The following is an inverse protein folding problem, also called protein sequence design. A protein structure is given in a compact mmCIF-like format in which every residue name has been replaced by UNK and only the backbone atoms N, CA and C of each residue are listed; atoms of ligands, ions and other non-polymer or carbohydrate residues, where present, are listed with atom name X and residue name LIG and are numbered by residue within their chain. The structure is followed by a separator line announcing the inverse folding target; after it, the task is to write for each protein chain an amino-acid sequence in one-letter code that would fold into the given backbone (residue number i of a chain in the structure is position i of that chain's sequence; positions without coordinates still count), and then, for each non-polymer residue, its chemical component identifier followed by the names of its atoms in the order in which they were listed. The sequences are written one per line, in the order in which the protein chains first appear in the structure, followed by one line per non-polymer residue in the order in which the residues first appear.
data_IF_519730446382
#
_entry.id   IF_519730446382
#
_cell.length_a   1.000
_cell.length_b   1.000
_cell.length_c   1.000
_cell.angle_alpha   90.00
_cell.angle_beta   90.00
_cell.angle_gamma   90.00
#
_symmetry.space_group_name_H-M   'P 1'
#
loop_
_entity.id
_entity.type
_entity.pdbx_description
1 polymer ?
#
# COMPACT_ATOMS: atom_id res chain seq x y z
N UNK A 1 -5.70 10.94 14.79
CA UNK A 1 -5.62 11.11 13.12
C UNK A 1 -4.39 9.78 12.96
N UNK A 2 -4.99 9.02 11.73
CA UNK A 2 -3.92 7.72 11.16
C UNK A 2 -2.99 7.67 10.51
N UNK A 3 -1.53 8.09 10.75
CA UNK A 3 -0.81 8.43 9.29
C UNK A 3 -0.40 7.63 8.80
N UNK A 4 -0.42 6.27 9.02
CA UNK A 4 -0.54 5.12 8.14
C UNK A 4 -0.92 3.67 9.25
N UNK A 5 -1.20 2.71 8.03
CA UNK A 5 -1.72 1.23 8.83
C UNK A 5 -0.98 0.50 8.05
N UNK A 6 -0.01 -0.49 8.49
CA UNK A 6 0.84 -1.12 8.06
C UNK A 6 0.20 -2.95 7.93
N UNK A 7 -0.04 -3.26 7.00
CA UNK A 7 -0.85 -4.55 6.84
C UNK A 7 0.28 -5.83 6.42
N UNK A 8 0.72 -6.55 7.29
CA UNK A 8 1.71 -7.72 7.08
C UNK A 8 0.59 -8.76 5.86
N UNK A 9 1.44 -9.51 4.91
CA UNK A 9 1.34 -10.12 4.13
C UNK A 9 1.75 -11.54 4.27
N UNK A 10 1.38 -13.02 3.87
CA UNK A 10 2.06 -14.06 3.63
C UNK A 10 2.36 -14.17 2.44
N UNK A 11 1.59 -13.72 1.44
CA UNK A 11 2.10 -13.39 -0.33
C UNK A 11 2.32 -11.62 -0.50
N UNK A 12 3.12 -11.19 -0.94
CA UNK A 12 3.41 -9.92 -1.49
C UNK A 12 2.40 -9.34 -2.74
N UNK A 13 2.64 -10.54 -3.63
CA UNK A 13 2.54 -10.53 -5.25
C UNK A 13 1.25 -10.55 -5.22
N UNK A 14 0.16 -11.10 -4.72
CA UNK A 14 -1.12 -11.77 -4.72
C UNK A 14 -1.91 -10.22 -3.96
N UNK A 15 -0.86 -9.29 -2.67
CA UNK A 15 -1.55 -8.60 -2.14
C UNK A 15 -1.38 -7.58 -2.73
N UNK A 16 -0.52 -6.90 -3.69
CA UNK A 16 0.04 -6.14 -4.63
C UNK A 16 -1.20 -6.00 -5.52
N UNK A 17 -1.51 -7.58 -6.26
CA UNK A 17 -2.47 -7.21 -7.39
C UNK A 17 -4.12 -6.87 -6.90
N UNK A 18 -4.24 -7.67 -5.48
CA UNK A 18 -5.15 -7.12 -5.26
C UNK A 18 -5.66 -5.76 -4.50
N UNK A 19 -4.55 -5.21 -4.01
CA UNK A 19 -4.70 -3.30 -3.59
C UNK A 19 -4.33 -2.69 -4.72
N UNK A 20 -3.96 -2.99 -5.78
CA UNK A 20 -3.92 -2.14 -7.24
C UNK A 20 -5.67 -2.37 -7.69
N UNK A 21 -6.11 -3.26 -7.80
CA UNK A 21 -7.31 -3.53 -8.30
C UNK A 21 -8.47 -2.38 -7.42
N UNK A 22 -8.10 -2.77 -6.16
CA UNK A 22 -8.82 -1.85 -5.31
C UNK A 22 -8.74 -0.31 -5.07
N UNK A 23 -7.36 -0.17 -4.83
CA UNK A 23 -7.22 1.24 -4.91
C UNK A 23 -7.36 2.50 -6.73
N UNK A 24 -7.27 1.51 -7.57
CA UNK A 24 -8.28 1.57 -8.68
C UNK A 24 -9.12 1.83 -8.86
N UNK A 25 -10.03 1.52 -8.14
CA UNK A 25 -11.44 1.78 -8.19
C UNK A 25 -11.74 3.42 -7.42
N UNK A 26 -11.13 3.67 -6.34
CA UNK A 26 -11.41 4.36 -5.38
C UNK A 26 -10.30 5.84 -5.61
N UNK A 27 -9.52 5.53 -6.36
CA UNK A 27 -8.81 6.93 -7.09
C UNK A 27 -7.23 6.47 -6.04
N UNK A 28 -6.87 5.92 -5.59
CA UNK A 28 -5.43 5.59 -4.20
C UNK A 28 -4.77 5.41 -5.94
N UNK A 29 -3.29 5.18 -5.31
CA UNK A 29 -2.34 4.88 -6.23
C UNK A 29 -1.37 4.28 -5.19
N UNK A 30 -0.26 3.48 -5.84
CA UNK A 30 0.91 3.03 -5.47
C UNK A 30 1.71 4.34 -5.36
N UNK A 31 2.18 4.66 -3.85
CA UNK A 31 2.98 5.95 -3.97
C UNK A 31 4.23 6.21 -3.71
N UNK A 32 4.70 4.42 -2.94
CA UNK A 32 6.26 4.27 -2.87
C UNK A 32 6.38 2.94 -2.62
N UNK A 33 7.13 2.33 -2.95
CA UNK A 33 7.60 0.85 -2.97
C UNK A 33 8.71 1.04 -2.25
N UNK A 34 9.33 0.60 -1.51
CA UNK A 34 10.50 0.08 -0.45
C UNK A 34 11.37 -1.35 -0.91
N UNK A 35 12.51 -0.97 -1.81
CA UNK A 35 13.29 -2.40 -2.42
C UNK A 35 13.66 -3.11 -0.89
N UNK A 36 13.46 -2.67 0.46
CA UNK A 36 14.32 -3.21 1.39
C UNK A 36 13.79 -4.78 1.57
N UNK A 37 14.12 -5.89 2.26
CA UNK A 37 13.91 -6.92 2.68
C UNK A 37 12.37 -7.89 3.28
N UNK A 38 11.49 -6.18 3.06
CA UNK A 38 10.23 -6.21 3.82
C UNK A 38 9.24 -5.76 2.58
N UNK A 39 9.83 -6.04 1.59
CA UNK A 39 8.67 -5.09 0.40
C UNK A 39 8.00 -4.52 0.48
N UNK A 40 7.76 -3.39 1.21
CA UNK A 40 7.23 -2.27 1.92
C UNK A 40 6.76 -1.35 0.54
N UNK A 41 5.53 -1.61 0.19
CA UNK A 41 4.55 -0.83 -0.78
C UNK A 41 3.73 -0.16 -0.06
N UNK A 42 3.52 1.33 -0.06
CA UNK A 42 2.86 2.65 0.54
C UNK A 42 1.32 2.64 -0.92
N UNK A 43 0.39 2.74 -0.14
CA UNK A 43 -0.84 3.20 -0.66
C UNK A 43 -1.46 3.93 -0.57
N UNK A 44 -2.05 4.87 -1.24
CA UNK A 44 -2.84 6.28 -0.70
C UNK A 44 -3.15 7.21 -2.33
N UNK A 45 -4.40 7.91 -1.88
CA UNK A 45 -4.39 9.21 -2.16
C UNK A 45 -3.57 10.00 -2.29
N UNK A 46 -2.87 10.44 -1.33
CA UNK A 46 -1.98 11.50 -1.74
C UNK A 46 -1.00 11.31 -0.25
N UNK A 47 0.11 11.80 -0.17
CA UNK A 47 0.98 11.93 1.22
C UNK A 47 0.52 12.24 1.64
N UNK A 48 -0.48 13.56 2.33
CA UNK A 48 -0.90 14.55 3.05
C UNK A 48 -1.95 13.38 3.49
N UNK A 49 -2.59 12.35 2.84
CA UNK A 49 -3.82 11.91 3.45
C UNK A 49 -3.64 10.09 4.11
N UNK A 50 -4.49 9.56 5.27
CA UNK A 50 -4.00 8.31 5.56
C UNK A 50 -3.77 7.43 4.28
N UNK A 51 -2.62 6.53 5.17
CA UNK A 51 -2.38 5.73 3.72
C UNK A 51 -2.10 4.56 4.70
N UNK A 52 -2.14 3.62 3.66
CA UNK A 52 -1.79 1.91 3.89
C UNK A 52 -0.50 1.67 3.31
N UNK A 53 0.12 0.77 4.45
CA UNK A 53 1.47 -0.11 3.67
C UNK A 53 1.22 -1.46 3.91
N UNK A 54 1.77 -2.01 2.63
CA UNK A 54 1.54 -3.54 2.26
C UNK A 54 3.01 -4.20 2.68
N UNK A 55 3.50 -5.03 3.33
CA UNK A 55 5.00 -6.05 3.88
C UNK A 55 4.94 -6.70 3.85
#
# INVERSE_FOLDING_TARGET
MIGYATLGTNDIDSALAFYDALFATVGGKRLMQMPDARQLTFYGASPDKPMLVIG
#
